data_IF_406009689877
#
_entry.id   IF_406009689877
#
_cell.length_a   1.000
_cell.length_b   1.000
_cell.length_c   1.000
_cell.angle_alpha   90.00
_cell.angle_beta   90.00
_cell.angle_gamma   90.00
#
_symmetry.space_group_name_H-M   'P 1'
#
loop_
_entity.id
_entity.type
_entity.pdbx_description
1 polymer ?
#
# COMPACT_ATOMS: atom_id res chain seq x y z
N UNK A 1 -12.86 -38.49 -16.60
CA UNK A 1 -12.13 -37.46 -17.82
C UNK A 1 -11.36 -37.21 -17.04
N UNK A 2 -10.11 -36.56 -17.66
CA UNK A 2 -8.96 -36.20 -17.67
C UNK A 2 -9.45 -34.81 -16.90
N UNK A 3 -8.49 -34.26 -15.72
CA UNK A 3 -8.60 -33.55 -15.57
C UNK A 3 -8.11 -31.77 -16.08
N UNK A 4 -8.94 -31.07 -16.87
CA UNK A 4 -9.20 -29.26 -17.23
C UNK A 4 -8.47 -27.95 -16.69
N UNK A 5 -8.59 -27.94 -15.25
CA UNK A 5 -8.35 -26.90 -14.45
C UNK A 5 -7.24 -26.49 -14.33
N UNK A 6 -6.20 -25.61 -14.77
CA UNK A 6 -5.51 -25.13 -14.67
C UNK A 6 -5.00 -24.36 -13.14
N UNK A 7 -5.96 -24.00 -13.00
CA UNK A 7 -6.01 -23.46 -11.46
C UNK A 7 -7.40 -23.45 -10.76
N UNK A 8 -7.83 -23.58 -9.77
CA UNK A 8 -9.10 -23.41 -8.82
C UNK A 8 -8.98 -21.91 -7.98
N UNK A 9 -10.32 -21.19 -8.09
CA UNK A 9 -10.19 -20.37 -7.11
C UNK A 9 -11.41 -20.06 -6.25
N UNK A 10 -11.50 -20.27 -5.06
CA UNK A 10 -12.47 -20.33 -3.74
C UNK A 10 -12.58 -19.03 -3.44
N UNK A 11 -13.88 -18.46 -3.37
CA UNK A 11 -14.29 -17.78 -2.89
C UNK A 11 -14.87 -16.08 -4.19
N UNK A 12 -16.34 -16.44 -4.37
CA UNK A 12 -16.68 -15.70 -5.38
C UNK A 12 -17.81 -14.14 -4.72
N UNK A 13 -16.46 -13.39 -3.91
CA UNK A 13 -16.83 -12.04 -4.08
C UNK A 13 -16.30 -11.63 -5.53
N UNK A 14 -16.69 -9.92 -5.31
CA UNK A 14 -16.03 -9.26 -6.46
C UNK A 14 -15.32 -9.27 -6.87
N UNK A 15 -14.13 -9.66 -6.31
CA UNK A 15 -12.84 -9.73 -6.68
C UNK A 15 -12.15 -11.11 -7.61
N UNK A 16 -12.98 -12.00 -7.15
CA UNK A 16 -12.91 -13.06 -7.00
C UNK A 16 -13.29 -13.80 -8.30
N UNK A 17 -14.58 -13.32 -8.91
CA UNK A 17 -15.19 -13.37 -10.13
C UNK A 17 -14.81 -12.59 -11.38
N UNK A 18 -13.74 -11.55 -10.81
CA UNK A 18 -13.37 -10.74 -11.64
C UNK A 18 -11.90 -11.29 -12.08
N UNK A 19 -11.51 -11.99 -10.96
CA UNK A 19 -10.21 -12.86 -11.25
C UNK A 19 -10.11 -13.82 -12.12
N UNK A 20 -11.00 -14.41 -11.99
CA UNK A 20 -11.79 -15.72 -12.62
C UNK A 20 -11.42 -15.42 -13.93
N UNK A 21 -12.64 -14.58 -14.50
CA UNK A 21 -12.98 -14.01 -15.71
C UNK A 21 -11.78 -13.39 -16.52
N UNK A 22 -10.73 -12.64 -15.76
CA UNK A 22 -9.69 -12.32 -15.95
C UNK A 22 -8.75 -13.53 -16.53
N UNK A 23 -8.69 -14.68 -15.63
CA UNK A 23 -7.90 -15.91 -15.79
C UNK A 23 -8.32 -16.67 -17.00
N UNK A 24 -9.53 -16.74 -17.16
CA UNK A 24 -10.47 -17.46 -18.56
C UNK A 24 -10.00 -16.51 -19.57
N UNK A 25 -10.12 -15.23 -20.03
CA UNK A 25 -9.84 -14.60 -20.91
C UNK A 25 -8.17 -14.52 -21.64
N UNK A 26 -7.50 -14.90 -20.33
CA UNK A 26 -5.95 -15.46 -21.10
C UNK A 26 -5.61 -16.96 -21.40
N UNK A 27 -6.76 -17.61 -21.64
CA UNK A 27 -6.81 -18.82 -21.51
C UNK A 27 -6.46 -20.01 -21.11
N UNK A 28 -6.54 -19.57 -19.62
CA UNK A 28 -6.68 -20.40 -18.47
C UNK A 28 -8.08 -21.29 -18.00
N UNK A 29 -8.43 -22.68 -18.16
CA UNK A 29 -9.25 -22.81 -17.27
C UNK A 29 -9.45 -22.97 -15.79
N UNK A 30 -10.69 -22.27 -15.81
CA UNK A 30 -10.51 -22.12 -13.88
C UNK A 30 -11.58 -23.15 -13.51
N UNK A 31 -11.16 -23.58 -11.96
CA UNK A 31 -12.71 -24.40 -11.22
C UNK A 31 -12.32 -23.44 -10.63
N UNK A 32 -14.20 -23.21 -10.67
CA UNK A 32 -14.91 -21.63 -9.21
C UNK A 32 -15.23 -22.44 -8.12
N UNK A 33 -14.95 -22.25 -7.43
CA UNK A 33 -15.66 -22.78 -5.95
C UNK A 33 -15.67 -21.79 -4.80
N UNK A 34 -16.96 -22.08 -4.09
CA UNK A 34 -17.50 -21.32 -3.12
C UNK A 34 -18.02 -22.12 -2.18
N UNK A 35 -18.18 -21.48 -0.33
CA UNK A 35 -18.56 -22.19 0.51
C UNK A 35 -19.96 -22.60 0.23
N UNK A 36 -20.51 -21.63 -0.32
CA UNK A 36 -21.80 -21.52 -0.43
C UNK A 36 -22.15 -21.89 -2.04
N UNK A 37 -22.65 -23.09 -2.20
CA UNK A 37 -22.98 -23.62 -3.77
C UNK A 37 -23.78 -22.52 -4.57
N UNK A 38 -24.87 -22.18 -4.01
CA UNK A 38 -25.83 -20.52 -4.81
C UNK A 38 -25.02 -19.67 -5.66
N UNK A 39 -24.00 -19.46 -5.03
CA UNK A 39 -23.18 -18.89 -5.45
C UNK A 39 -21.64 -19.15 -7.15
N UNK A 40 -21.77 -20.21 -7.03
CA UNK A 40 -21.09 -20.66 -8.03
C UNK A 40 -22.22 -20.84 -8.99
N UNK A 41 -23.83 -21.26 -8.56
CA UNK A 41 -24.44 -21.69 -9.88
C UNK A 41 -24.92 -19.71 -10.43
N UNK A 42 -25.06 -18.66 -9.60
CA UNK A 42 -25.43 -17.89 -10.14
C UNK A 42 -24.23 -17.26 -10.81
N UNK A 43 -23.01 -17.38 -10.63
CA UNK A 43 -21.87 -16.95 -11.28
C UNK A 43 -21.84 -17.88 -13.00
N UNK A 44 -22.34 -19.05 -12.61
CA UNK A 44 -22.15 -19.69 -13.81
C UNK A 44 -23.36 -19.54 -14.89
N UNK A 45 -24.40 -19.11 -14.09
CA UNK A 45 -26.08 -18.17 -15.30
C UNK A 45 -25.55 -17.21 -15.22
N UNK A 46 -24.78 -16.46 -14.89
CA UNK A 46 -24.64 -15.20 -15.10
C UNK A 46 -23.14 -14.72 -15.68
N UNK A 47 -22.07 -13.86 -15.23
CA UNK A 47 -21.24 -13.07 -15.33
C UNK A 47 -19.62 -14.82 -16.09
N UNK A 48 -19.97 -15.91 -15.83
CA UNK A 48 -19.13 -17.08 -16.84
C UNK A 48 -19.87 -17.89 -17.67
N UNK A 49 -21.43 -17.48 -18.03
CA UNK A 49 -22.23 -18.34 -18.71
C UNK A 49 -21.11 -17.73 -20.58
N UNK A 50 -21.42 -19.14 -20.95
CA UNK A 50 -20.28 -19.51 -21.92
C UNK A 50 -18.82 -19.58 -22.37
N UNK A 51 -18.34 -18.81 -21.20
CA UNK A 51 -17.09 -19.32 -20.97
C UNK A 51 -16.23 -20.64 -20.90
N UNK A 52 -14.55 -21.35 -20.19
CA UNK A 52 -14.36 -22.30 -20.34
C UNK A 52 -14.07 -22.22 -18.81
N UNK A 53 -15.08 -21.87 -17.92
CA UNK A 53 -14.95 -21.66 -16.20
C UNK A 53 -15.87 -22.99 -15.85
N UNK A 54 -14.98 -23.92 -15.08
CA UNK A 54 -15.37 -25.27 -14.76
C UNK A 54 -16.45 -24.76 -12.72
N UNK A 55 -17.72 -24.38 -12.62
CA UNK A 55 -18.02 -24.95 -11.71
C UNK A 55 -18.10 -25.97 -10.52
N UNK A 56 -17.59 -26.14 -9.32
CA UNK A 56 -17.54 -27.15 -8.43
C UNK A 56 -18.12 -27.08 -7.12
N UNK A 57 -18.98 -27.91 -6.89
CA UNK A 57 -20.14 -28.04 -5.88
C UNK A 57 -19.42 -28.51 -4.64
N UNK A 58 -18.10 -28.91 -4.56
CA UNK A 58 -17.50 -29.56 -3.24
C UNK A 58 -16.01 -28.93 -3.71
N UNK A 59 -15.46 -29.77 -2.64
CA UNK A 59 -13.83 -29.34 -2.22
C UNK A 59 -13.27 -30.43 -2.96
N UNK A 60 -13.44 -31.73 -2.76
CA UNK A 60 -13.16 -33.58 -3.75
C UNK A 60 -13.17 -33.08 -5.17
N UNK A 61 -14.66 -32.33 -5.39
CA UNK A 61 -14.89 -32.23 -7.46
C UNK A 61 -14.49 -31.17 -7.42
N UNK A 62 -14.31 -29.71 -6.85
CA UNK A 62 -12.91 -28.71 -7.43
C UNK A 62 -11.62 -29.75 -7.32
N UNK A 63 -11.06 -30.43 -6.68
CA UNK A 63 -9.61 -30.74 -6.73
C UNK A 63 -9.93 -31.66 -7.30
N UNK A 64 -10.81 -32.81 -8.06
CA UNK A 64 -10.51 -33.66 -9.22
C UNK A 64 -10.42 -33.19 -10.25
N UNK A 65 -10.96 -31.88 -10.91
CA UNK A 65 -10.85 -31.23 -12.18
C UNK A 65 -9.10 -30.91 -12.04
N UNK A 66 -8.36 -30.30 -11.04
CA UNK A 66 -7.52 -29.34 -11.57
C UNK A 66 -6.21 -30.71 -12.07
N UNK A 67 -5.87 -29.97 -12.75
CA UNK A 67 -4.55 -30.70 -13.11
C UNK A 67 -3.40 -30.54 -12.49
N UNK A 68 -1.91 -31.56 -12.16
CA UNK A 68 -1.22 -31.80 -11.08
C UNK A 68 0.34 -30.74 -11.93
N UNK A 69 0.96 -30.24 -10.50
CA UNK A 69 0.70 -30.47 -9.18
C UNK A 69 -0.45 -29.01 -8.96
N UNK A 70 -1.47 -29.56 -7.87
CA UNK A 70 -2.76 -28.83 -8.11
C UNK A 70 -2.61 -27.33 -7.36
N UNK A 71 -3.63 -26.50 -8.18
CA UNK A 71 -2.94 -24.61 -7.51
C UNK A 71 -4.35 -24.05 -7.42
N UNK A 72 -4.29 -24.05 -5.75
CA UNK A 72 -5.73 -23.80 -5.30
C UNK A 72 -5.92 -22.52 -5.10
N UNK A 73 -6.04 -21.02 -5.57
CA UNK A 73 -6.25 -19.67 -4.86
C UNK A 73 -7.41 -19.43 -3.87
N UNK A 74 -7.16 -19.01 -2.88
CA UNK A 74 -8.05 -18.68 -2.18
C UNK A 74 -8.49 -16.85 -2.25
N UNK A 75 -9.22 -16.62 -2.09
CA UNK A 75 -9.54 -15.02 -2.34
C UNK A 75 -11.15 -15.25 -0.94
N UNK A 76 -11.15 -14.95 0.63
CA UNK A 76 -11.82 -15.05 1.47
C UNK A 76 -11.46 -14.00 2.09
N UNK A 77 -12.39 -13.66 2.95
CA UNK A 77 -12.20 -13.04 4.55
C UNK A 77 -10.77 -13.90 5.27
N UNK A 78 -9.97 -12.60 5.62
CA UNK A 78 -8.43 -12.66 6.18
C UNK A 78 -8.43 -13.20 7.80
N UNK A 79 -7.38 -13.89 7.94
CA UNK A 79 -7.86 -15.05 9.46
C UNK A 79 -8.33 -15.98 9.73
N UNK A 80 -9.36 -16.79 10.39
CA UNK A 80 -9.21 -17.77 10.22
C UNK A 80 -10.38 -18.50 9.93
N UNK A 81 -10.77 -17.79 8.72
CA UNK A 81 -11.60 -18.83 7.16
C UNK A 81 -10.32 -18.57 6.42
N UNK A 82 -9.16 -18.73 6.01
CA UNK A 82 -8.38 -19.26 5.43
C UNK A 82 -7.39 -20.18 5.94
N UNK A 83 -7.28 -20.41 7.38
CA UNK A 83 -6.88 -21.45 8.09
C UNK A 83 -8.15 -22.57 8.07
N UNK A 84 -9.25 -22.67 8.30
CA UNK A 84 -10.04 -23.09 8.25
C UNK A 84 -10.00 -23.97 6.78
N UNK A 85 -9.86 -22.79 5.96
CA UNK A 85 -9.37 -23.64 3.84
C UNK A 85 -8.36 -24.21 3.66
N UNK A 86 -7.48 -24.14 4.21
CA UNK A 86 -6.32 -24.65 4.15
C UNK A 86 -6.54 -26.22 4.93
N UNK A 87 -6.81 -26.40 6.16
CA UNK A 87 -7.68 -27.23 6.84
C UNK A 87 -8.27 -28.55 6.19
N UNK A 88 -9.24 -27.72 5.48
CA UNK A 88 -9.94 -28.78 4.26
C UNK A 88 -9.27 -28.95 3.52
N UNK A 89 -8.48 -28.51 2.49
CA UNK A 89 -8.14 -28.64 1.45
C UNK A 89 -6.80 -29.92 1.78
N UNK A 90 -6.41 -29.86 3.10
CA UNK A 90 -5.06 -30.99 2.97
C UNK A 90 -5.42 -32.28 2.90
N UNK A 91 -6.56 -32.63 3.33
CA UNK A 91 -6.66 -34.14 2.71
C UNK A 91 -7.09 -34.21 1.33
N UNK A 92 -7.19 -33.58 0.42
CA UNK A 92 -7.66 -33.66 -1.01
C UNK A 92 -6.22 -33.68 -1.96
N UNK A 93 -5.18 -32.96 -1.35
CA UNK A 93 -3.79 -32.63 -1.87
C UNK A 93 -2.71 -33.54 -1.67
N UNK A 94 -2.20 -33.51 -3.04
CA UNK A 94 -0.42 -34.37 -2.93
C UNK A 94 0.60 -33.61 -2.62
N UNK A 95 1.65 -33.97 -1.95
CA UNK A 95 2.88 -34.06 -2.16
C UNK A 95 3.69 -32.69 -3.50
N UNK A 96 3.83 -31.64 -3.60
CA UNK A 96 4.21 -30.59 -4.46
C UNK A 96 2.71 -30.07 -5.07
N UNK A 97 1.72 -29.99 -4.58
CA UNK A 97 0.68 -29.14 -4.96
C UNK A 97 0.35 -27.93 -4.23
N UNK A 98 0.33 -27.20 -4.74
CA UNK A 98 0.21 -25.13 -3.90
C UNK A 98 -1.17 -24.80 -3.78
N UNK A 99 -1.37 -24.61 -2.46
CA UNK A 99 -2.30 -23.23 -1.92
C UNK A 99 -1.61 -22.02 -1.96
N UNK A 100 -2.79 -20.78 -2.38
CA UNK A 100 -2.21 -20.59 -2.09
C UNK A 100 -3.68 -19.06 -1.75
N UNK A 101 -2.38 -17.86 -0.60
CA UNK A 101 -3.49 -16.92 -0.44
C UNK A 101 -3.50 -15.38 -1.30
N UNK A 102 -4.44 -15.40 -1.63
CA UNK A 102 -4.73 -14.20 -2.49
C UNK A 102 -5.22 -12.72 -1.77
N UNK A 103 -5.85 -13.20 -0.60
CA UNK A 103 -6.02 -12.05 0.40
C UNK A 103 -5.23 -11.03 0.61
N UNK A 104 -5.90 -10.30 1.70
CA UNK A 104 -5.37 -9.26 2.40
C UNK A 104 -4.64 -9.83 3.50
N UNK A 105 -4.17 -10.60 3.67
CA UNK A 105 -3.91 -11.75 4.98
C UNK A 105 -2.27 -10.86 5.70
N UNK A 106 -2.37 -10.93 6.78
CA UNK A 106 -1.08 -10.37 7.49
C UNK A 106 -0.11 -11.02 7.11
N UNK A 107 1.06 -10.68 7.27
CA UNK A 107 2.20 -11.56 6.49
C UNK A 107 3.15 -12.60 7.57
N UNK A 108 2.91 -12.21 8.93
CA UNK A 108 3.17 -13.36 9.99
C UNK A 108 2.32 -14.56 10.01
N UNK A 109 1.07 -14.11 9.41
CA UNK A 109 0.10 -15.43 9.68
C UNK A 109 0.34 -16.20 8.20
N UNK A 110 1.43 -15.82 6.92
CA UNK A 110 1.50 -15.92 5.82
C UNK A 110 2.74 -17.12 6.51
N UNK A 111 3.76 -16.61 6.85
CA UNK A 111 4.81 -17.29 7.66
C UNK A 111 4.68 -18.60 8.01
N UNK A 112 3.87 -18.11 9.34
CA UNK A 112 2.99 -19.31 9.71
C UNK A 112 2.42 -20.39 8.89
N UNK A 113 1.35 -19.71 7.75
CA UNK A 113 1.23 -20.98 7.02
C UNK A 113 2.05 -21.21 5.98
N UNK A 114 3.16 -21.14 5.53
CA UNK A 114 3.93 -21.41 4.94
C UNK A 114 4.85 -22.76 5.12
N UNK A 115 4.95 -22.30 6.98
CA UNK A 115 5.33 -23.69 7.44
C UNK A 115 4.95 -24.68 7.82
N UNK A 116 2.84 -24.34 8.04
CA UNK A 116 2.55 -25.66 8.40
C UNK A 116 2.33 -26.74 7.24
N UNK A 117 2.45 -25.74 5.90
CA UNK A 117 1.43 -26.48 4.72
C UNK A 117 2.54 -26.97 4.26
N UNK A 118 4.18 -26.67 4.43
CA UNK A 118 5.41 -27.32 4.02
C UNK A 118 5.68 -28.49 4.54
N UNK A 119 5.18 -28.58 5.96
CA UNK A 119 5.50 -30.06 6.64
C UNK A 119 4.72 -30.70 6.46
N UNK A 120 3.62 -30.49 5.54
CA UNK A 120 2.40 -31.73 5.08
C UNK A 120 3.30 -32.06 3.78
N UNK A 121 4.38 -31.30 2.75
CA UNK A 121 5.22 -31.53 1.90
C UNK A 121 4.24 -31.19 0.75
N UNK A 122 3.29 -29.82 1.12
CA UNK A 122 3.05 -29.07 -0.04
C UNK A 122 3.56 -27.79 0.06
N UNK A 123 3.22 -26.62 -0.64
CA UNK A 123 3.48 -25.96 -1.21
C UNK A 123 2.72 -24.37 -0.84
N UNK A 124 3.17 -23.13 -0.33
CA UNK A 124 2.49 -22.30 0.16
C UNK A 124 2.73 -21.24 -0.60
N UNK A 125 2.04 -20.20 -1.43
CA UNK A 125 1.80 -18.81 -1.57
C UNK A 125 1.60 -18.01 -0.99
N UNK A 126 1.96 -17.12 -0.43
CA UNK A 126 0.98 -15.41 0.18
C UNK A 126 0.97 -14.60 -0.83
N UNK A 127 -0.05 -14.06 -1.65
CA UNK A 127 0.42 -13.52 -2.92
C UNK A 127 -0.58 -12.20 -2.53
N UNK A 128 0.12 -10.87 -2.92
CA UNK A 128 -0.92 -9.25 -2.59
C UNK A 128 -1.51 -9.38 -3.86
N UNK A 129 -2.66 -9.35 -4.11
CA UNK A 129 -3.32 -8.41 -5.22
C UNK A 129 -4.12 -7.38 -4.82
N UNK A 130 -3.70 -6.22 -5.88
CA UNK A 130 -4.05 -4.83 -5.66
C UNK A 130 -4.38 -4.49 -7.37
N UNK A 131 -5.91 -3.29 -7.00
CA UNK A 131 -5.96 -2.97 -8.34
C UNK A 131 -7.43 -2.86 -8.20
N UNK A 132 -8.63 -3.04 -7.07
CA UNK A 132 -9.52 -2.94 -6.83
C UNK A 132 -10.28 -3.93 -7.75
N UNK A 133 -11.71 -3.90 -8.25
CA UNK A 133 -12.53 -4.55 -8.73
C UNK A 133 -12.21 -4.37 -9.93
N UNK A 134 -12.18 -3.45 -10.73
CA UNK A 134 -12.22 -3.10 -12.34
C UNK A 134 -10.38 -3.58 -12.76
N UNK A 135 -9.16 -3.86 -11.68
CA UNK A 135 -7.95 -4.29 -11.91
C UNK A 135 -7.83 -5.06 -11.88
N UNK A 136 -8.54 -6.10 -10.92
CA UNK A 136 -8.82 -7.52 -10.93
C UNK A 136 -9.47 -8.18 -11.99
N UNK A 137 -9.96 -7.40 -12.85
CA UNK A 137 -11.04 -8.03 -14.11
C UNK A 137 -9.43 -7.55 -15.11
N UNK A 138 -9.29 -6.16 -15.26
CA UNK A 138 -8.32 -6.51 -16.58
C UNK A 138 -6.45 -6.21 -16.44
N UNK A 139 -6.13 -6.25 -14.69
CA UNK A 139 -4.75 -6.36 -14.83
C UNK A 139 -5.25 -5.65 -13.97
N UNK A 140 -4.45 -6.29 -12.53
CA UNK A 140 -4.23 -6.48 -11.03
C UNK A 140 -2.68 -6.22 -11.09
N UNK A 141 -1.86 -5.44 -10.02
CA UNK A 141 -0.59 -5.94 -9.22
C UNK A 141 -0.68 -6.99 -8.46
N UNK A 142 0.30 -8.05 -8.83
CA UNK A 142 0.78 -9.16 -8.25
C UNK A 142 1.81 -9.49 -7.58
N UNK A 143 2.23 -9.57 -6.05
CA UNK A 143 3.02 -9.69 -5.61
C UNK A 143 3.36 -11.16 -4.76
N UNK A 144 3.61 -12.41 -5.58
CA UNK A 144 3.58 -13.49 -4.67
C UNK A 144 5.30 -13.72 -4.15
N UNK A 145 4.66 -14.18 -2.88
CA UNK A 145 6.04 -14.72 -1.99
C UNK A 145 5.57 -16.27 -1.26
N UNK A 146 6.52 -17.06 -0.90
CA UNK A 146 6.00 -18.01 -0.41
C UNK A 146 7.39 -18.99 -0.19
N UNK A 147 6.74 -20.41 -0.83
CA UNK A 147 7.75 -21.56 -1.21
C UNK A 147 7.95 -21.28 -2.53
N UNK A 148 9.38 -20.70 -2.85
CA UNK A 148 9.96 -20.34 -3.97
C UNK A 148 9.83 -21.58 -5.21
N UNK A 149 9.86 -22.73 -4.52
CA UNK A 149 9.64 -24.02 -5.47
C UNK A 149 8.06 -23.76 -6.43
N UNK A 150 7.41 -23.50 -5.57
CA UNK A 150 6.09 -23.48 -6.40
C UNK A 150 5.93 -22.07 -7.38
N UNK A 151 6.95 -21.14 -7.45
CA UNK A 151 7.05 -19.91 -8.55
C UNK A 151 6.96 -20.04 -9.88
N UNK A 152 7.42 -21.36 -10.12
CA UNK A 152 7.90 -21.79 -12.14
C UNK A 152 6.02 -22.26 -11.98
N UNK A 153 5.19 -22.84 -11.56
CA UNK A 153 3.76 -23.39 -11.62
C UNK A 153 2.71 -22.17 -11.81
N UNK A 154 2.96 -20.97 -11.10
CA UNK A 154 1.90 -20.31 -11.18
C UNK A 154 2.12 -19.28 -11.70
N UNK A 155 3.72 -18.83 -12.03
CA UNK A 155 4.35 -17.52 -12.57
C UNK A 155 3.44 -17.20 -14.01
N UNK A 156 3.30 -18.25 -15.07
CA UNK A 156 2.58 -17.94 -16.27
C UNK A 156 1.36 -17.84 -15.89
N UNK A 157 0.73 -18.05 -15.84
CA UNK A 157 -0.69 -17.76 -15.17
C UNK A 157 -0.88 -16.00 -14.36
N UNK A 158 0.15 -16.00 -13.44
CA UNK A 158 -0.11 -14.30 -12.85
C UNK A 158 0.72 -13.86 -13.63
N UNK A 159 1.83 -14.21 -14.34
CA UNK A 159 2.26 -12.89 -15.03
C UNK A 159 1.06 -12.32 -16.45
N UNK A 160 0.53 -13.62 -16.81
CA UNK A 160 -0.13 -13.48 -18.30
C UNK A 160 -1.74 -12.49 -17.33
N UNK A 161 -2.09 -12.41 -16.62
CA UNK A 161 -3.49 -11.95 -15.72
C UNK A 161 -3.03 -10.31 -15.20
N UNK A 162 -1.68 -10.24 -14.84
CA UNK A 162 -0.89 -8.72 -14.41
C UNK A 162 -1.41 -7.79 -15.19
N UNK A 163 -1.52 -6.64 -15.02
CA UNK A 163 -1.20 -5.61 -15.78
C UNK A 163 -0.13 -5.42 -16.04
N UNK A 164 0.41 -4.49 -17.20
CA UNK A 164 1.37 -4.70 -18.34
C UNK A 164 1.72 -3.19 -17.98
N UNK A 165 3.22 -2.78 -18.23
CA UNK A 165 3.19 -1.70 -18.24
C UNK A 165 3.76 -1.39 -19.95
N UNK A 166 4.37 0.18 -20.35
CA UNK A 166 4.22 0.16 -21.80
C UNK A 166 5.85 -0.46 -22.32
N UNK A 167 6.49 -1.38 -21.51
CA UNK A 167 7.50 -1.90 -22.38
C UNK A 167 6.64 -3.76 -22.93
N UNK A 168 5.67 -3.71 -21.78
CA UNK A 168 5.41 -5.45 -21.94
C UNK A 168 5.54 -5.80 -20.47
N UNK A 169 6.37 -5.61 -19.96
CA UNK A 169 6.23 -6.03 -18.50
C UNK A 169 5.63 -6.44 -17.35
N UNK A 170 5.54 -7.58 -17.38
CA UNK A 170 4.01 -8.03 -16.17
C UNK A 170 4.35 -6.67 -14.64
N UNK A 171 3.31 -6.47 -13.98
CA UNK A 171 3.46 -6.00 -12.71
C UNK A 171 3.13 -7.35 -11.71
N UNK A 172 3.97 -8.05 -11.72
CA UNK A 172 3.96 -9.55 -11.30
C UNK A 172 5.55 -10.13 -11.54
N UNK A 173 5.73 -10.22 -10.26
CA UNK A 173 7.13 -11.12 -10.07
C UNK A 173 7.33 -11.91 -8.46
N UNK A 174 8.39 -12.90 -8.46
CA UNK A 174 8.41 -13.99 -7.43
C UNK A 174 9.07 -12.13 -6.30
N UNK A 175 8.42 -12.24 -5.25
CA UNK A 175 8.68 -11.04 -4.25
C UNK A 175 10.07 -11.89 -2.97
N UNK A 176 9.43 -12.92 -2.39
CA UNK A 176 10.59 -13.58 -1.52
C UNK A 176 9.87 -14.62 -0.79
N UNK A 177 10.59 -15.44 -0.05
CA UNK A 177 10.04 -16.50 0.59
C UNK A 177 9.27 -16.09 1.80
N UNK A 178 8.28 -16.95 2.47
CA UNK A 178 7.60 -17.15 2.91
C UNK A 178 6.39 -15.77 2.81
N UNK A 179 6.27 -14.82 4.15
CA UNK A 179 4.92 -13.69 4.10
C UNK A 179 5.64 -12.85 3.21
N UNK A 180 6.62 -12.85 2.39
CA UNK A 180 6.70 -11.36 2.27
C UNK A 180 5.98 -10.95 0.92
N UNK A 181 5.82 -11.28 0.08
CA UNK A 181 4.28 -11.12 -0.73
C UNK A 181 3.25 -9.98 0.04
N UNK A 182 2.67 -10.41 0.66
CA UNK A 182 1.75 -10.09 1.95
C UNK A 182 2.70 -8.91 2.60
N UNK A 183 3.36 -8.99 2.94
CA UNK A 183 4.39 -7.74 3.54
C UNK A 183 4.73 -6.62 3.00
N UNK A 184 5.17 -7.13 1.35
CA UNK A 184 4.71 -5.82 0.04
C UNK A 184 3.67 -4.86 0.20
N UNK A 185 2.63 -6.61 0.14
CA UNK A 185 1.64 -5.88 -0.09
C UNK A 185 0.85 -4.70 0.69
N UNK A 186 1.28 -4.94 2.54
CA UNK A 186 1.51 -4.54 3.70
C UNK A 186 1.51 -3.07 3.39
N UNK A 187 2.94 -3.19 3.12
CA UNK A 187 3.51 -1.46 2.52
C UNK A 187 3.03 -0.99 1.61
N UNK A 188 2.47 -1.51 0.27
CA UNK A 188 1.88 -0.53 -0.48
C UNK A 188 0.18 -0.45 -0.26
N UNK A 189 -0.26 -0.81 0.92
CA UNK A 189 -1.83 -0.15 1.41
C UNK A 189 -1.02 0.80 2.25
N UNK A 190 0.45 1.22 2.67
CA UNK A 190 0.26 1.93 3.94
C UNK A 190 0.92 3.26 2.93
N UNK A 191 1.29 2.88 1.92
CA UNK A 191 1.81 4.33 1.35
C UNK A 191 0.67 4.57 0.23
N UNK A 192 -0.29 3.84 0.13
CA UNK A 192 -1.72 3.92 -0.84
C UNK A 192 -2.66 5.06 -0.02
N UNK A 193 -2.33 4.99 1.79
CA UNK A 193 -3.10 5.65 2.67
C UNK A 193 -1.88 7.47 2.73
N UNK A 194 -0.87 7.24 2.81
CA UNK A 194 0.14 8.29 2.88
C UNK A 194 -0.68 9.28 1.53
N UNK A 195 -0.60 8.62 0.50
CA UNK A 195 -0.71 9.39 -1.11
C UNK A 195 -2.36 9.77 -1.14
N UNK A 196 -3.29 9.08 -0.38
CA UNK A 196 -4.98 9.64 -0.16
C UNK A 196 -4.97 10.80 0.51
N UNK A 197 -4.09 10.64 2.11
CA UNK A 197 -4.20 11.68 2.83
C UNK A 197 -3.52 13.07 2.68
N UNK A 198 -2.23 12.92 1.63
CA UNK A 198 -1.70 14.13 1.28
C UNK A 198 -2.98 14.94 0.13
N UNK A 199 -3.24 14.10 -1.08
CA UNK A 199 -4.13 14.76 -1.56
C UNK A 199 -5.58 15.36 -1.38
N UNK A 200 -5.77 14.69 -0.10
CA UNK A 200 -7.07 15.55 1.23
C UNK A 200 -6.67 16.25 1.47
N UNK A 201 -5.00 16.86 2.37
CA UNK A 201 -4.41 18.14 2.63
C UNK A 201 -4.67 18.69 1.66
N UNK A 202 -4.11 18.40 0.53
CA UNK A 202 -3.87 19.56 -0.83
C UNK A 202 -5.50 20.46 -1.33
N UNK A 203 -6.69 19.40 -1.39
CA UNK A 203 -7.99 19.55 -1.28
C UNK A 203 -8.26 20.59 -0.36
N UNK A 204 -8.17 20.28 0.65
CA UNK A 204 -7.91 20.90 2.19
C UNK A 204 -7.77 22.14 1.91
N UNK A 205 -6.71 23.03 1.81
CA UNK A 205 -5.79 24.10 1.08
C UNK A 205 -6.20 24.72 0.05
N UNK A 206 -6.81 23.84 -0.72
CA UNK A 206 -7.41 24.40 -1.97
C UNK A 206 -8.90 25.54 -1.55
N UNK A 207 -9.69 24.15 -0.63
CA UNK A 207 -11.40 24.42 -0.62
C UNK A 207 -11.12 25.53 0.74
N UNK A 208 -10.76 25.35 2.05
CA UNK A 208 -10.87 26.17 3.22
C UNK A 208 -9.77 27.20 3.56
N UNK A 209 -8.93 27.23 2.63
CA UNK A 209 -7.77 28.25 2.86
C UNK A 209 -7.80 28.85 1.01
N UNK A 210 -8.37 28.74 0.51
CA UNK A 210 -8.51 29.33 -0.97
C UNK A 210 -9.80 29.46 -1.54
N UNK A 211 -10.54 28.83 -0.96
CA UNK A 211 -12.22 29.43 -1.29
C UNK A 211 -12.10 28.23 -2.19
N UNK A 212 -11.70 27.64 -2.74
CA UNK A 212 -11.62 26.61 -4.32
C UNK A 212 -13.23 26.21 -4.31
N UNK A 213 -13.75 26.18 -5.50
CA UNK A 213 -14.78 25.55 -6.11
C UNK A 213 -14.47 23.92 -6.26
N UNK A 214 -15.51 23.25 -6.38
CA UNK A 214 -15.37 21.72 -6.65
C UNK A 214 -14.15 21.79 -8.41
N UNK A 215 -15.34 22.39 -9.22
CA UNK A 215 -15.03 22.71 -10.27
C UNK A 215 -13.30 23.42 -10.74
N UNK A 216 -13.15 24.31 -9.82
CA UNK A 216 -11.94 25.16 -9.95
C UNK A 216 -10.74 24.15 -9.64
N UNK A 217 -10.99 23.14 -8.49
CA UNK A 217 -9.92 22.40 -8.22
C UNK A 217 -9.66 21.01 -9.07
N UNK A 218 -11.09 20.59 -9.54
CA UNK A 218 -11.03 19.43 -10.76
C UNK A 218 -9.61 20.10 -11.88
N UNK A 219 -10.01 21.62 -12.38
CA UNK A 219 -8.87 21.78 -13.24
C UNK A 219 -7.31 21.29 -12.69
N UNK A 220 -7.64 22.06 -11.73
CA UNK A 220 -6.35 21.90 -11.03
C UNK A 220 -5.42 20.35 -10.76
N UNK A 221 -6.25 19.87 -10.32
CA UNK A 221 -5.57 18.16 -10.30
C UNK A 221 -5.64 17.14 -11.87
N UNK A 222 -6.68 18.34 -12.92
CA UNK A 222 -6.12 17.61 -14.23
C UNK A 222 -4.81 18.25 -14.65
N UNK A 223 -4.71 20.00 -14.51
CA UNK A 223 -3.27 19.74 -14.59
C UNK A 223 -2.28 19.42 -14.07
N UNK A 224 -2.36 19.02 -13.06
CA UNK A 224 -1.34 18.25 -12.03
C UNK A 224 -0.96 16.91 -12.61
N UNK A 225 -1.92 16.29 -13.09
CA UNK A 225 -1.91 14.63 -13.62
C UNK A 225 -1.45 14.96 -15.03
N UNK A 226 -1.08 15.96 -15.90
CA UNK A 226 -0.19 16.24 -16.97
C UNK A 226 1.07 16.16 -16.67
N UNK A 227 1.62 16.31 -15.27
CA UNK A 227 3.04 16.78 -15.06
C UNK A 227 3.41 15.56 -13.78
N UNK A 228 3.96 15.76 -12.77
CA UNK A 228 5.08 15.20 -12.26
C UNK A 228 4.66 14.44 -11.07
N UNK A 229 2.89 14.34 -10.85
CA UNK A 229 2.30 13.74 -10.19
C UNK A 229 1.21 13.23 -10.71
N UNK A 230 1.00 12.95 -12.09
CA UNK A 230 0.53 11.74 -13.21
C UNK A 230 0.44 10.49 -12.22
N UNK A 231 -0.73 10.39 -11.73
CA UNK A 231 -0.76 8.76 -10.63
C UNK A 231 -2.35 8.64 -11.25
N UNK A 232 -2.91 7.23 -11.24
CA UNK A 232 -4.20 7.15 -10.79
C UNK A 232 -5.50 7.89 -9.28
N UNK A 233 -4.49 7.81 -8.22
CA UNK A 233 -5.35 8.77 -7.52
C UNK A 233 -5.70 10.21 -7.38
N UNK A 234 -5.15 10.77 -8.14
CA UNK A 234 -5.02 12.01 -8.61
C UNK A 234 -5.99 11.95 -10.04
N UNK A 235 -5.86 10.98 -10.85
CA UNK A 235 -7.04 11.17 -11.79
C UNK A 235 -8.06 10.95 -11.08
N UNK A 236 -8.35 9.63 -10.40
CA UNK A 236 -9.60 9.63 -9.65
C UNK A 236 -10.15 10.88 -8.57
N UNK A 237 -9.34 11.69 -8.22
CA UNK A 237 -9.94 12.57 -7.64
C UNK A 237 -10.37 14.21 -8.82
N UNK A 238 -9.16 14.02 -9.62
CA UNK A 238 -10.37 15.07 -10.44
C UNK A 238 -11.35 14.63 -10.59
N UNK A 239 -11.91 13.06 -10.97
CA UNK A 239 -12.99 12.99 -11.85
C UNK A 239 -14.18 12.72 -10.63
N UNK A 240 -13.92 12.66 -9.40
CA UNK A 240 -14.56 12.90 -7.92
C UNK A 240 -15.25 14.43 -8.30
N UNK A 241 -14.10 15.16 -8.43
CA UNK A 241 -14.95 16.71 -7.56
C UNK A 241 -15.36 17.14 -9.44
N UNK A 242 -15.24 16.85 -10.17
CA UNK A 242 -15.85 16.69 -11.27
C UNK A 242 -17.76 15.93 -11.35
N UNK A 243 -18.01 15.33 -10.61
CA UNK A 243 -19.04 14.19 -10.18
C UNK A 243 -20.18 15.33 -9.55
N UNK A 244 -21.24 15.29 -10.43
CA UNK A 244 -22.40 15.74 -9.21
C UNK A 244 -23.54 15.19 -8.83
N UNK A 245 -24.04 15.21 -8.07
CA UNK A 245 -25.09 14.58 -7.36
C UNK A 245 -26.61 14.51 -7.69
N UNK A 246 -27.82 13.86 -8.18
CA UNK A 246 -29.01 14.38 -8.58
C UNK A 246 -29.59 15.52 -8.22
N UNK A 247 -28.97 16.65 -8.26
CA UNK A 247 -29.46 17.88 -7.48
C UNK A 247 -28.11 18.89 -8.01
N UNK A 248 -27.53 18.53 -9.18
CA UNK A 248 -26.57 19.20 -9.58
C UNK A 248 -25.57 19.48 -9.00
N UNK A 249 -25.39 19.46 -7.30
CA UNK A 249 -24.07 19.76 -6.43
C UNK A 249 -22.74 19.21 -6.69
N UNK A 250 -21.74 19.31 -6.47
CA UNK A 250 -20.97 17.89 -6.23
C UNK A 250 -20.87 17.31 -5.12
N UNK A 251 -21.17 15.74 -5.13
CA UNK A 251 -21.66 14.40 -4.38
C UNK A 251 -20.26 14.70 -3.19
N UNK A 252 -18.85 14.97 -3.80
CA UNK A 252 -17.61 15.18 -2.62
C UNK A 252 -18.19 15.61 -1.07
N UNK A 253 -19.02 17.12 -1.69
CA UNK A 253 -19.21 17.80 -0.05
C UNK A 253 -20.49 17.41 0.75
N UNK A 254 -21.29 16.61 0.22
CA UNK A 254 -22.66 15.74 0.68
C UNK A 254 -22.08 14.16 1.18
N UNK A 255 -20.67 14.02 1.14
CA UNK A 255 -20.31 12.47 1.38
C UNK A 255 -20.25 13.21 2.95
N UNK A 256 -19.87 12.32 4.21
CA UNK A 256 -19.96 12.13 5.43
C UNK A 256 -18.43 11.86 5.88
N UNK A 257 -17.89 13.09 6.40
CA UNK A 257 -15.66 13.09 6.43
C UNK A 257 -15.61 12.28 7.69
N UNK A 258 -15.58 10.91 7.56
CA UNK A 258 -15.65 9.85 8.60
C UNK A 258 -14.80 8.52 7.50
N UNK A 259 -13.38 8.42 7.92
CA UNK A 259 -12.92 8.00 6.87
C UNK A 259 -12.82 6.50 7.32
N UNK A 260 -13.41 5.09 6.32
CA UNK A 260 -13.37 3.84 6.85
C UNK A 260 -11.85 3.33 6.85
N UNK A 261 -11.15 2.31 7.41
CA UNK A 261 -10.37 1.51 7.41
C UNK A 261 -10.09 0.12 7.34
N UNK A 262 -9.59 -0.94 6.91
CA UNK A 262 -10.05 -2.31 6.49
C UNK A 262 -8.35 -2.84 7.74
N UNK A 263 -7.73 -2.02 8.80
CA UNK A 263 -6.82 -2.30 9.08
C UNK A 263 -5.25 -2.75 8.71
N UNK A 264 -5.08 -3.03 7.29
CA UNK A 264 -3.67 -2.55 6.44
C UNK A 264 -2.98 -1.69 6.69
N UNK A 265 -3.34 -0.77 6.56
CA UNK A 265 -2.56 0.67 6.65
C UNK A 265 -1.82 0.75 8.57
N UNK A 266 -2.93 0.30 9.48
CA UNK A 266 -2.43 0.25 10.90
C UNK A 266 -1.26 -1.11 11.07
N UNK A 267 -1.28 -1.94 10.32
CA UNK A 267 -0.17 -3.25 10.47
C UNK A 267 1.03 -2.39 9.85
N UNK A 268 1.19 -1.54 8.94
CA UNK A 268 2.34 -1.05 8.52
C UNK A 268 3.24 0.00 9.63
N UNK A 269 1.82 0.50 10.19
CA UNK A 269 2.26 1.56 11.07
C UNK A 269 3.16 0.43 12.51
N UNK A 270 2.39 -0.19 13.12
CA UNK A 270 2.90 -1.33 14.59
C UNK A 270 3.78 -1.87 13.70
N UNK A 271 4.21 -2.44 12.23
CA UNK A 271 5.46 -3.16 12.52
C UNK A 271 6.60 -2.19 12.04
N UNK A 272 6.23 -0.89 11.62
CA UNK A 272 7.39 0.03 11.82
C UNK A 272 8.06 0.46 12.86
N UNK A 273 6.73 0.35 13.57
CA UNK A 273 7.31 0.31 15.44
C UNK A 273 8.28 -0.61 15.44
N UNK A 274 7.74 -1.95 15.46
CA UNK A 274 8.50 -3.00 15.73
C UNK A 274 9.95 -2.92 15.09
N UNK A 275 10.20 -2.69 14.24
CA UNK A 275 11.20 -2.79 13.44
C UNK A 275 12.10 -1.11 13.82
N UNK A 276 11.31 -0.66 14.71
CA UNK A 276 12.54 0.74 14.61
C UNK A 276 12.21 1.45 13.77
N UNK A 277 11.79 1.63 12.70
CA UNK A 277 11.46 2.72 11.54
C UNK A 277 10.56 3.51 11.70
N UNK A 278 11.11 4.66 11.21
CA UNK A 278 9.99 6.05 11.35
C UNK A 278 9.22 6.03 10.06
N UNK A 279 8.69 5.75 9.91
CA UNK A 279 7.41 5.75 8.75
C UNK A 279 6.26 6.40 9.00
N UNK A 280 6.51 8.23 9.36
CA UNK A 280 5.83 8.99 10.11
C UNK A 280 4.60 9.27 9.18
N UNK A 281 4.75 9.58 8.15
CA UNK A 281 3.82 10.07 6.71
C UNK A 281 2.90 8.76 7.37
N UNK A 282 3.27 7.88 7.23
CA UNK A 282 2.08 6.35 6.77
C UNK A 282 1.17 6.35 8.08
N UNK A 283 2.04 6.72 8.88
CA UNK A 283 1.16 6.97 10.70
C UNK A 283 0.07 8.30 10.60
N UNK A 284 0.57 9.30 10.88
CA UNK A 284 -0.24 10.30 10.24
C UNK A 284 -1.34 10.26 9.81
N UNK A 285 -1.33 10.00 8.23
CA UNK A 285 -2.56 9.15 7.72
C UNK A 285 -3.63 8.13 8.07
N UNK A 286 -2.75 7.22 8.89
CA UNK A 286 -3.66 6.56 9.67
C UNK A 286 -4.21 7.07 10.75
N UNK A 287 -3.65 7.96 11.62
CA UNK A 287 -4.45 8.70 12.75
C UNK A 287 -5.07 10.08 12.14
N UNK A 288 -4.76 10.39 11.00
CA UNK A 288 -5.86 11.45 10.57
C UNK A 288 -7.17 10.49 9.88
N UNK A 289 -7.15 9.41 9.89
CA UNK A 289 -8.65 8.39 9.45
C UNK A 289 -9.19 8.32 10.76
N UNK A 290 -8.39 8.07 11.76
CA UNK A 290 -9.26 7.59 13.15
C UNK A 290 -9.69 8.85 14.04
N UNK A 291 -9.28 10.53 13.72
CA UNK A 291 -9.79 11.58 14.46
C UNK A 291 -10.80 12.06 13.47
N UNK A 292 -10.85 11.30 12.33
CA UNK A 292 -11.96 11.95 10.91
C UNK A 292 -13.46 10.90 11.74
N UNK A 293 -12.96 9.74 12.08
CA UNK A 293 -14.10 8.93 12.87
C UNK A 293 -15.02 9.64 14.25
N UNK A 294 -13.98 10.40 14.99
CA UNK A 294 -14.97 11.23 15.91
C UNK A 294 -15.78 12.04 15.79
N UNK A 295 -15.87 11.61 15.07
CA UNK A 295 -16.91 13.21 14.13
C UNK A 295 -17.94 14.00 14.92
N UNK A 296 -19.00 13.65 16.30
CA UNK A 296 -19.54 14.00 17.15
C UNK A 296 -18.41 14.57 18.35
N UNK A 297 -17.37 14.35 18.47
CA UNK A 297 -16.64 14.75 19.15
C UNK A 297 -15.75 15.94 18.33
N UNK A 298 -15.65 16.19 17.19
CA UNK A 298 -15.16 17.07 16.50
C UNK A 298 -16.06 18.54 16.52
N UNK A 299 -17.52 18.04 16.38
CA UNK A 299 -18.94 18.65 16.00
C UNK A 299 -18.39 19.97 17.56
N UNK A 300 -18.40 18.99 18.57
CA UNK A 300 -18.61 19.52 20.19
C UNK A 300 -17.77 20.13 20.22
N UNK A 301 -16.50 19.41 19.82
CA UNK A 301 -14.67 20.93 19.79
C UNK A 301 -15.01 21.86 19.26
N UNK A 302 -15.31 21.63 18.06
CA UNK A 302 -15.37 23.28 16.90
C UNK A 302 -15.79 24.31 17.38
N UNK A 303 -17.50 24.39 18.39
CA UNK A 303 -17.81 25.28 18.86
C UNK A 303 -17.90 25.97 20.50
N UNK A 304 -16.26 25.31 20.63
CA UNK A 304 -15.92 25.58 22.13
C UNK A 304 -14.52 25.89 21.99
N UNK A 305 -13.44 25.49 21.15
CA UNK A 305 -12.20 25.68 20.77
C UNK A 305 -11.94 26.53 19.68
N UNK A 306 -11.11 27.40 19.80
CA UNK A 306 -11.33 28.96 18.38
C UNK A 306 -10.05 28.58 18.26
N UNK A 307 -9.54 29.26 17.56
CA UNK A 307 -8.26 29.06 16.07
C UNK A 307 -8.49 30.31 15.02
N UNK A 308 -7.16 30.69 14.04
CA UNK A 308 -7.17 31.12 13.34
C UNK A 308 -8.39 30.90 12.27
N UNK A 309 -8.67 31.90 11.43
CA UNK A 309 -9.44 31.96 10.13
C UNK A 309 -8.44 31.35 8.91
N UNK A 310 -9.28 30.16 8.57
CA UNK A 310 -8.25 29.31 7.71
C UNK A 310 -8.10 30.04 5.85
N UNK A 311 -8.75 31.31 5.85
CA UNK A 311 -9.18 31.75 4.35
C UNK A 311 -7.10 32.68 4.27
N UNK A 312 -6.71 32.22 3.49
CA UNK A 312 -5.14 32.53 2.92
C UNK A 312 -5.80 33.69 2.01
N UNK A 313 -5.09 34.75 2.12
CA UNK A 313 -4.69 36.43 1.26
C UNK A 313 -3.35 35.79 0.75
N UNK A 314 -3.32 35.63 -0.59
CA UNK A 314 -2.52 35.39 -1.65
C UNK A 314 -2.52 35.36 -2.67
N UNK A 315 -1.43 35.29 -3.58
CA UNK A 315 -1.71 35.13 -4.69
C UNK A 315 -1.94 33.70 -4.92
N UNK A 316 -3.05 33.23 -5.49
CA UNK A 316 -3.87 31.90 -5.86
C UNK A 316 -2.78 31.23 -6.73
N UNK A 317 -2.48 31.20 -7.83
CA UNK A 317 -1.72 30.44 -8.40
C UNK A 317 -0.44 30.16 -8.13
N UNK A 318 0.48 31.12 -7.63
CA UNK A 318 1.84 31.19 -6.85
C UNK A 318 1.34 29.47 -5.35
N UNK A 319 0.44 30.31 -4.49
CA UNK A 319 0.06 29.14 -3.57
C UNK A 319 -0.29 27.88 -4.39
N UNK A 320 -0.88 27.56 -5.47
CA UNK A 320 -1.28 26.33 -5.72
C UNK A 320 -0.17 25.37 -6.39
N UNK A 321 0.85 25.99 -6.64
CA UNK A 321 2.39 25.45 -6.31
C UNK A 321 3.05 25.44 -5.69
N UNK A 322 2.93 26.28 -4.99
CA UNK A 322 3.79 25.71 -3.30
C UNK A 322 2.87 24.70 -3.03
N UNK A 323 1.28 24.37 -2.66
CA UNK A 323 1.25 23.22 -3.08
C UNK A 323 1.35 21.71 -3.64
N UNK A 324 1.33 22.15 -4.93
CA UNK A 324 1.86 21.22 -5.80
C UNK A 324 3.12 20.36 -5.43
N UNK A 325 4.19 21.71 -5.36
CA UNK A 325 5.80 21.43 -4.64
C UNK A 325 5.53 20.21 -3.08
N UNK A 326 4.68 21.15 -2.89
CA UNK A 326 4.31 20.29 -0.96
C UNK A 326 4.03 18.57 -1.01
N UNK A 327 3.00 18.28 -2.02
CA UNK A 327 2.21 17.47 -2.36
C UNK A 327 3.50 16.32 -2.70
N UNK A 328 4.16 16.68 -3.94
CA UNK A 328 5.05 16.17 -4.46
C UNK A 328 5.99 15.57 -3.67
N UNK A 329 7.05 16.91 -3.03
CA UNK A 329 7.70 16.38 -1.67
C UNK A 329 7.34 15.56 -0.60
N UNK A 330 6.20 15.82 -0.27
CA UNK A 330 5.84 14.56 0.57
C UNK A 330 5.80 13.08 0.14
N UNK A 331 5.09 13.28 -0.69
CA UNK A 331 5.06 11.82 -1.60
C UNK A 331 6.14 10.90 -2.12
N UNK A 332 7.23 11.79 -2.13
CA UNK A 332 8.72 11.11 -2.14
C UNK A 332 9.12 10.98 -0.70
N UNK A 333 8.88 11.45 0.16
CA UNK A 333 9.41 11.59 1.62
C UNK A 333 8.54 10.21 2.07
N UNK A 334 7.11 9.54 1.93
CA UNK A 334 6.34 8.38 2.07
C UNK A 334 6.69 7.42 1.22
N UNK A 335 7.35 7.33 0.05
CA UNK A 335 7.57 6.32 -0.66
C UNK A 335 8.87 6.23 0.07
N UNK A 336 10.17 7.12 0.08
CA UNK A 336 11.87 6.51 1.03
C UNK A 336 11.31 6.04 2.42
N UNK A 337 10.37 6.23 3.43
CA UNK A 337 10.25 5.51 4.26
C UNK A 337 9.34 4.16 3.86
N UNK A 338 8.60 4.00 3.21
CA UNK A 338 8.28 2.40 2.48
C UNK A 338 9.12 1.65 2.31
N UNK A 339 10.00 2.01 1.53
CA UNK A 339 11.44 1.31 0.88
C UNK A 339 12.03 1.02 1.89
N UNK A 340 12.48 2.06 3.09
CA UNK A 340 12.94 1.43 4.21
C UNK A 340 12.57 1.07 5.33
N UNK A 341 11.62 0.87 5.28
CA UNK A 341 10.67 -0.22 6.50
C UNK A 341 10.89 -1.68 5.23
N UNK A 342 10.82 -1.65 4.21
CA UNK A 342 10.83 -3.15 3.27
C UNK A 342 12.79 -3.61 4.02
N UNK A 343 13.15 -2.74 3.58
CA UNK A 343 14.83 -3.06 3.70
C UNK A 343 15.09 -3.71 4.91
N UNK A 344 14.39 -3.20 6.71
CA UNK A 344 14.44 -3.28 7.83
C UNK A 344 13.92 -4.65 7.72
N UNK A 345 13.12 -5.02 7.15
CA UNK A 345 12.49 -6.40 7.08
C UNK A 345 12.56 -7.21 6.52
N UNK A 346 13.50 -6.95 5.30
CA UNK A 346 14.46 -7.77 4.45
C UNK A 346 15.59 -8.14 5.55
N UNK A 347 16.28 -7.67 6.22
CA UNK A 347 16.93 -7.73 7.26
C UNK A 347 16.73 -8.87 8.69
N UNK A 348 15.96 -8.36 8.61
CA UNK A 348 14.99 -9.18 10.15
C UNK A 348 14.88 -10.68 9.68
N UNK A 349 13.85 -10.50 8.54
CA UNK A 349 13.15 -12.02 8.10
C UNK A 349 13.99 -12.33 7.24
N UNK A 350 15.49 -11.92 6.78
CA UNK A 350 16.68 -12.88 6.03
C UNK A 350 15.95 -12.73 4.52
N UNK A 351 15.03 -12.04 4.04
CA UNK A 351 14.50 -11.94 2.79
C UNK A 351 15.07 -11.04 1.80
N UNK A 352 15.36 -11.60 0.07
CA UNK A 352 15.82 -11.12 -0.29
C UNK A 352 15.09 -10.60 -1.68
N UNK A 353 14.71 -9.39 -1.15
CA UNK A 353 14.16 -8.26 -1.78
C UNK A 353 14.67 -7.42 -2.65
N UNK A 354 13.92 -7.79 -4.00
CA UNK A 354 14.48 -7.15 -5.11
C UNK A 354 13.57 -5.57 -5.10
N UNK A 355 14.28 -4.04 -4.73
CA UNK A 355 13.65 -3.05 -4.46
C UNK A 355 12.92 -2.53 -5.85
N UNK A 356 13.76 -2.80 -6.49
CA UNK A 356 13.53 -2.09 -8.36
C UNK A 356 12.18 -2.91 -9.58
N UNK A 357 11.98 -4.17 -8.33
CA UNK A 357 10.90 -5.59 -9.59
C UNK A 357 9.88 -5.03 -8.56
N UNK A 358 9.91 -4.44 -6.85
CA UNK A 358 8.63 -4.56 -6.47
C UNK A 358 8.00 -2.91 -6.73
N UNK A 359 9.06 -2.09 -7.22
CA UNK A 359 8.37 -0.58 -7.72
C UNK A 359 7.93 -0.50 -9.03
N UNK A 360 8.74 -1.65 -10.23
CA UNK A 360 8.02 -2.36 -11.06
C UNK A 360 6.22 -3.04 -11.01
N UNK A 361 6.39 -4.06 -10.01
CA UNK A 361 5.04 -4.51 -10.05
C UNK A 361 4.17 -3.20 -9.69
N UNK A 362 4.50 -2.11 -8.94
CA UNK A 362 3.69 -1.13 -8.71
C UNK A 362 3.24 0.19 -9.40
N UNK A 363 4.03 -0.03 -11.02
CA UNK A 363 3.86 1.03 -11.77
C UNK A 363 2.47 0.57 -12.97
N UNK A 364 1.93 -0.70 -12.56
CA UNK A 364 0.60 -0.27 -13.31
C UNK A 364 -0.45 -1.70 -12.28
N UNK A 365 -1.44 -1.62 -12.49
CA UNK A 365 -2.64 -2.24 -11.65
C UNK A 365 -2.81 -2.33 -10.55
N UNK A 366 -2.16 -1.33 -10.04
CA UNK A 366 -2.32 -1.03 -8.12
C UNK A 366 -2.74 0.28 -8.10
N UNK A 367 -3.31 0.57 -6.87
CA UNK A 367 -4.30 1.69 -6.60
C UNK A 367 -2.81 3.12 -6.66
N UNK A 368 -1.87 2.50 -6.33
CA UNK A 368 -0.75 3.74 -5.96
C UNK A 368 0.03 3.72 -7.63
N UNK A 369 -0.54 3.76 -8.70
CA UNK A 369 0.20 3.09 -9.74
C UNK A 369 0.56 4.37 -10.41
N UNK A 370 1.32 5.01 -10.94
CA UNK A 370 2.11 6.23 -10.92
C UNK A 370 3.46 6.26 -12.04
N UNK A 371 3.57 7.52 -12.73
CA UNK A 371 4.97 7.92 -13.50
C UNK A 371 6.03 7.91 -12.52
N UNK A 372 5.93 8.18 -11.10
CA UNK A 372 6.47 8.47 -10.26
C UNK A 372 7.29 7.04 -10.29
N UNK A 373 6.94 5.80 -9.91
CA UNK A 373 7.35 4.34 -9.68
C UNK A 373 8.05 3.86 -10.84
N UNK A 374 8.10 4.90 -11.54
CA UNK A 374 9.29 4.04 -13.09
C UNK A 374 10.80 4.83 -12.44
N UNK A 375 11.06 5.78 -11.86
CA UNK A 375 11.70 6.99 -11.37
C UNK A 375 11.92 6.02 -9.91
N UNK A 376 11.77 5.13 -8.95
CA UNK A 376 12.22 4.82 -7.80
C UNK A 376 12.59 3.03 -8.86
N UNK A 377 12.57 2.70 -10.02
CA UNK A 377 12.78 1.61 -10.30
C UNK A 377 14.33 2.01 -11.27
N UNK A 378 13.91 3.19 -11.85
CA UNK A 378 15.61 3.72 -12.12
C UNK A 378 16.94 3.87 -11.28
N UNK A 379 15.98 4.05 -9.99
CA UNK A 379 17.09 4.63 -9.31
C UNK A 379 17.73 2.86 -8.16
N UNK A 380 16.71 2.31 -8.12
CA UNK A 380 17.46 0.70 -7.90
C UNK A 380 17.98 0.13 -9.08
N UNK A 381 17.70 0.07 -9.85
CA UNK A 381 18.63 -0.18 -11.35
C UNK A 381 20.34 0.17 -11.30
N UNK A 382 20.15 1.89 -11.11
CA UNK A 382 21.11 1.99 -11.29
C UNK A 382 22.03 1.74 -9.84
N UNK A 383 21.52 1.83 -8.62
CA UNK A 383 21.89 1.65 -7.59
C UNK A 383 21.16 0.90 -6.72
N UNK A 384 21.44 -1.11 -6.98
CA UNK A 384 20.27 -1.77 -6.36
C UNK A 384 20.91 -1.82 -4.64
N UNK A 385 21.88 -1.61 -3.95
CA UNK A 385 21.85 -1.10 -2.41
C UNK A 385 21.99 0.29 -2.44
N UNK A 386 21.21 1.33 -2.85
CA UNK A 386 21.00 2.38 -2.56
C UNK A 386 20.50 2.15 -1.33
N UNK A 387 20.75 3.44 -0.20
CA UNK A 387 19.81 3.03 1.02
C UNK A 387 18.69 4.09 1.63
N UNK A 388 18.68 5.00 0.46
CA UNK A 388 17.42 5.49 0.83
C UNK A 388 17.16 6.60 -0.08
N UNK A 389 16.04 6.57 -0.97
CA UNK A 389 15.41 7.40 -2.25
C UNK A 389 15.64 8.35 -1.85
N UNK A 390 15.85 9.59 -1.25
CA UNK A 390 16.38 10.62 -0.75
C UNK A 390 17.93 10.83 -1.30
N UNK A 391 18.57 10.07 -1.08
CA UNK A 391 20.01 9.76 -1.83
C UNK A 391 19.80 10.35 -3.51
N UNK A 392 19.33 9.62 -4.32
CA UNK A 392 19.00 9.51 -5.60
C UNK A 392 19.28 10.51 -6.21
N UNK A 393 19.91 10.80 -7.05
CA UNK A 393 20.02 11.94 -8.38
C UNK A 393 18.68 12.68 -8.35
N UNK A 394 17.69 11.90 -9.06
CA UNK A 394 16.65 12.47 -9.26
C UNK A 394 15.66 13.41 -8.31
N UNK A 395 15.32 12.06 -7.18
CA UNK A 395 14.98 12.63 -6.15
C UNK A 395 15.36 14.06 -5.44
N UNK A 396 16.48 14.25 -5.32
CA UNK A 396 17.22 15.10 -4.51
C UNK A 396 16.70 16.06 -5.16
N UNK A 397 17.09 16.22 -6.73
CA UNK A 397 16.72 17.18 -7.69
C UNK A 397 14.94 17.88 -7.37
N UNK A 398 14.31 16.96 -7.03
CA UNK A 398 12.96 16.98 -7.14
C UNK A 398 12.71 18.10 -5.71
N UNK A 399 13.33 17.06 -4.54
CA UNK A 399 12.85 18.11 -3.14
C UNK A 399 14.08 19.34 -3.30
N UNK A 400 15.35 19.28 -3.93
CA UNK A 400 15.78 20.74 -3.85
C UNK A 400 14.68 22.17 -4.54
N UNK A 401 13.84 21.82 -5.12
CA UNK A 401 12.83 22.55 -6.16
C UNK A 401 11.86 22.70 -5.40
N UNK A 402 11.35 21.90 -5.13
CA UNK A 402 9.77 21.91 -4.28
C UNK A 402 9.93 22.01 -2.62
N UNK A 403 11.09 21.95 -2.08
CA UNK A 403 11.37 22.43 -0.81
C UNK A 403 11.17 24.17 -0.31
N UNK A 404 11.10 25.21 -1.16
CA UNK A 404 10.78 26.47 -0.73
C UNK A 404 8.78 26.41 -0.47
N UNK A 405 8.54 25.87 -1.90
CA UNK A 405 7.27 25.77 -1.88
C UNK A 405 6.50 25.10 -0.81
N UNK A 406 6.84 23.83 -0.08
CA UNK A 406 6.78 23.23 0.65
C UNK A 406 6.38 23.69 2.57
N UNK A 407 8.09 24.25 2.20
CA UNK A 407 7.95 25.06 3.74
C UNK A 407 6.97 26.04 3.63
N UNK A 408 6.61 26.82 2.67
CA UNK A 408 5.62 27.77 2.80
C UNK A 408 4.26 27.39 3.16
N UNK A 409 3.52 26.20 2.55
CA UNK A 409 2.64 25.32 2.49
C UNK A 409 2.51 25.06 4.17
N UNK A 410 3.62 24.39 4.71
CA UNK A 410 3.49 23.99 5.97
C UNK A 410 3.74 25.36 7.12
N UNK A 411 3.85 26.51 6.99
CA UNK A 411 4.19 27.77 7.61
C UNK A 411 2.70 28.72 7.56
N UNK A 412 1.82 28.23 6.55
CA UNK A 412 0.96 28.81 6.02
C UNK A 412 0.01 28.41 7.02
N UNK A 413 -0.21 26.82 6.35
CA UNK A 413 -1.49 26.05 6.99
C UNK A 413 -1.09 25.97 8.36
N UNK A 414 -0.14 26.16 9.35
CA UNK A 414 0.17 26.19 11.00
C UNK A 414 -0.63 27.81 11.14
N UNK A 415 -0.39 28.95 10.72
CA UNK A 415 -0.78 30.29 10.81
C UNK A 415 -2.35 30.44 10.78
N UNK A 416 -2.61 29.29 9.88
CA UNK A 416 -4.03 29.76 9.23
C UNK A 416 -5.15 28.52 9.93
N UNK A 417 -4.19 27.65 10.93
CA UNK A 417 -5.00 26.50 11.39
C UNK A 417 -5.59 25.48 10.45
N UNK A 418 -5.29 25.35 9.61
CA UNK A 418 -5.48 24.33 8.38
C UNK A 418 -4.44 23.25 8.63
N UNK A 419 -5.43 22.02 9.09
CA UNK A 419 -4.37 20.85 9.40
C UNK A 419 -3.76 20.38 8.57
N UNK A 420 -2.54 19.89 8.54
CA UNK A 420 -1.98 19.14 7.51
C UNK A 420 -0.51 18.48 7.86
N UNK A 421 -1.31 17.22 8.38
CA UNK A 421 -0.62 16.22 9.42
C UNK A 421 1.13 15.68 8.64
N UNK A 422 0.50 14.73 7.67
CA UNK A 422 1.11 14.40 6.75
C UNK A 422 1.83 15.25 5.61
N UNK A 423 1.87 16.14 5.42
CA UNK A 423 2.74 17.32 4.67
C UNK A 423 3.99 17.64 6.05
N UNK A 424 3.29 17.97 7.38
CA UNK A 424 4.10 18.51 8.03
C UNK A 424 5.09 17.47 8.07
N UNK A 425 4.46 16.32 8.78
CA UNK A 425 5.42 15.24 9.16
C UNK A 425 6.16 14.59 8.55
N UNK A 426 6.21 14.89 7.08
CA UNK A 426 7.66 14.98 5.88
C UNK A 426 8.28 15.47 6.23
N UNK A 427 7.95 16.82 6.09
CA UNK A 427 8.82 17.96 6.06
C UNK A 427 9.94 17.68 7.38
N UNK A 428 9.47 17.55 8.70
CA UNK A 428 9.91 17.03 9.90
C UNK A 428 10.99 15.56 9.86
N UNK A 429 10.36 14.48 9.10
CA UNK A 429 11.25 13.73 8.48
C UNK A 429 12.96 14.20 8.02
N UNK A 430 11.92 14.46 6.54
CA UNK A 430 13.59 15.17 5.65
C UNK A 430 14.36 15.92 6.51
N UNK A 431 14.15 17.06 7.12
CA UNK A 431 15.01 18.09 7.87
C UNK A 431 15.52 17.03 8.93
N UNK A 432 14.74 16.23 9.53
CA UNK A 432 15.38 15.33 10.55
C UNK A 432 16.49 14.43 10.09
N UNK A 433 16.09 13.62 8.50
CA UNK A 433 17.21 12.64 7.99
C UNK A 433 18.69 13.08 7.65
N UNK A 434 18.47 14.42 6.92
CA UNK A 434 19.71 15.45 6.83
C UNK A 434 20.24 16.18 7.32
N UNK A 435 19.60 15.57 9.13
CA UNK A 435 20.76 16.76 9.77
C UNK A 435 21.74 15.29 10.51
N UNK A 436 23.07 15.97 10.64
CA UNK A 436 24.17 15.43 11.25
C UNK A 436 23.94 14.94 13.01
N UNK A 437 23.61 16.04 13.39
CA UNK A 437 23.23 16.10 14.72
C UNK A 437 21.77 16.24 15.33
N UNK A 438 21.16 15.34 15.51
CA UNK A 438 20.04 16.07 16.00
C UNK A 438 19.90 15.93 18.07
N UNK A 439 19.16 16.51 18.74
CA UNK A 439 18.89 16.93 19.67
C UNK A 439 18.53 15.52 21.02
N UNK A 440 19.24 14.31 20.05
CA UNK A 440 19.10 13.16 20.96
C UNK A 440 19.82 12.85 21.77
N UNK A 441 21.37 13.97 21.65
CA UNK A 441 21.85 13.83 22.87
C UNK A 441 21.44 13.86 24.35
N UNK A 442 20.49 15.21 24.16
CA UNK A 442 19.88 15.61 25.35
C UNK A 442 19.07 15.15 26.12
N UNK A 443 18.19 13.74 25.03
CA UNK A 443 17.42 12.64 25.57
C UNK A 443 18.15 11.49 26.04
N UNK A 444 19.23 11.47 25.71
CA UNK A 444 20.24 10.42 26.18
C UNK A 444 20.85 10.82 27.40
N UNK A 445 20.88 11.94 27.32
CA UNK A 445 21.53 12.41 29.05
C UNK A 445 20.31 12.93 30.04
N UNK A 446 19.66 12.68 29.57
CA UNK A 446 17.94 12.42 30.41
C UNK A 446 17.63 11.29 31.08
N UNK A 447 17.81 10.44 30.12
CA UNK A 447 17.80 8.68 30.38
C UNK A 447 19.15 8.31 31.55
N UNK A 448 19.88 8.60 30.82
CA UNK A 448 21.30 8.15 31.61
C UNK A 448 20.90 8.42 33.33
N UNK A 449 20.56 10.44 33.35
CA UNK A 449 20.07 10.85 34.97
C UNK A 449 19.35 10.24 35.45
N UNK A 450 18.07 10.23 34.77
CA UNK A 450 16.94 9.76 35.96
C UNK A 450 16.91 7.68 36.08
N UNK A 451 17.63 7.20 35.37
CA UNK A 451 17.45 5.58 35.02
C UNK A 451 18.96 5.35 34.78
N UNK A 452 20.20 5.61 35.10
CA UNK A 452 21.62 5.29 34.53
C UNK A 452 21.55 4.31 33.19
N UNK A 453 21.13 4.74 32.18
CA UNK A 453 20.42 4.01 31.02
C UNK A 453 21.35 4.25 29.95
N UNK A 454 22.78 4.65 30.75
CA UNK A 454 23.69 4.93 29.65
C UNK A 454 23.57 5.80 28.41
N UNK A 455 25.16 6.23 27.73
CA UNK A 455 25.37 6.70 26.08
C UNK A 455 26.57 6.71 25.86
N UNK A 456 26.74 6.46 24.61
CA UNK A 456 27.93 6.86 23.62
C UNK A 456 28.31 8.61 23.53
N UNK A 457 29.74 8.11 23.49
CA UNK A 457 30.60 9.88 23.04
C UNK A 457 30.50 9.76 21.75
N UNK A 458 31.19 11.23 21.24
CA UNK A 458 31.46 11.39 19.56
C UNK A 458 33.00 11.44 19.60
N UNK A 459 33.60 11.45 20.76
CA UNK A 459 35.09 11.49 20.40
C UNK A 459 35.40 9.91 21.41
N UNK A 460 34.83 9.19 21.02
CA UNK A 460 35.16 7.68 21.46
C UNK A 460 34.69 6.39 20.23
N UNK A 461 35.01 5.69 20.55
CA UNK A 461 34.45 4.58 19.46
C UNK A 461 32.89 3.56 19.68
N UNK A 462 32.47 4.14 18.40
CA UNK A 462 30.56 3.37 18.44
C UNK A 462 30.93 2.03 19.34
N UNK A 463 29.61 1.90 20.15
CA UNK A 463 29.68 0.48 21.02
C UNK A 463 30.18 0.84 22.47
N UNK A 464 30.84 1.55 22.74
CA UNK A 464 31.83 1.82 24.39
C UNK A 464 30.67 2.91 24.77
N UNK A 465 30.11 2.45 26.03
CA UNK A 465 28.97 3.30 26.79
C UNK A 465 29.82 3.58 28.10
N UNK A 466 28.98 4.92 28.84
CA UNK A 466 29.32 5.62 29.74
C UNK A 466 28.07 6.26 30.52
N UNK A 467 28.43 5.82 31.69
CA UNK A 467 27.14 6.22 32.64
C UNK A 467 28.19 7.60 33.70
N UNK A 468 27.38 8.95 34.18
CA UNK A 468 27.76 9.87 34.33
C UNK A 468 26.87 9.95 35.73
N UNK A 469 27.43 9.81 37.02
CA UNK A 469 27.24 10.36 38.50
C UNK A 469 26.98 12.30 37.95
N UNK A 470 25.43 11.93 37.85
CA UNK A 470 24.64 13.69 37.59
C UNK A 470 24.70 14.29 38.79
N UNK A 471 24.73 13.34 39.87
CA UNK A 471 23.94 14.50 41.40
C UNK A 471 25.22 14.78 42.13
N UNK A 472 26.54 14.43 41.95
CA UNK A 472 27.87 14.46 42.74
C UNK A 472 28.29 13.16 43.59
#
# INVERSE_FOLDING_TARGET
>A
MEPQGDIALIGLAVMGRNLILNMNDHGFTVVAYNRTAAKVDEFMAGEAAGTNIIGARSIPEMVTNLKRPRRVMMLVKAGQPVDDFIDQLLPYLEPGDIIIDGGNSLYEDSIRRTKYVESRGLHFIGTGVSGGEEGARTGPSIMPGGSEAAWPYVKNIFQAISAKVEDGAPCCDWVGANGAGHYVKMVHNGIEYGDMQLICEAYNLMKNGLSMSADEMHAVFKEWNEGDLDSYLIEITRDILGYKDENGGPLVEKILDTAGQKGTGKWTVINSAELGMPTTLIAEAVFARCISALKDDRIKASTKLRGPKPAISRDKAKFIEDIRCALYASKIVSYAQGFMLMRAAAKEYGWKLNYGNIALMWRGGCIIRSAFLGKIKDAYDKHPRLQNLLLDTFFKRAIRQSQKGWRNVVAVAAKRGIPVPAISTALAFFDSYRTEQLPANLLQAQRDYFGAHTYERIDKPRGEFFHTNWTG
#
